data_IF_368644667277
#
_entry.id   IF_368644667277
#
_cell.length_a   1.000
_cell.length_b   1.000
_cell.length_c   1.000
_cell.angle_alpha   90.00
_cell.angle_beta   90.00
_cell.angle_gamma   90.00
#
_symmetry.space_group_name_H-M   'P 1'
#
loop_
_entity.id
_entity.type
_entity.pdbx_description
1 polymer ?
#
# COMPACT_ATOMS: atom_id res chain seq x y z
N UNK A 1 -3.48 -17.11 -22.90
CA UNK A 1 -4.34 -16.35 -22.58
C UNK A 1 -5.34 -16.89 -21.17
N UNK A 2 -5.33 -16.45 -20.69
CA UNK A 2 -6.43 -16.48 -19.54
C UNK A 2 -7.75 -16.94 -19.43
N UNK A 3 -7.86 -17.86 -20.45
CA UNK A 3 -9.60 -18.09 -20.64
C UNK A 3 -9.81 -18.85 -19.88
N UNK A 4 -10.65 -18.48 -18.92
CA UNK A 4 -11.33 -19.63 -18.01
C UNK A 4 -11.84 -20.97 -18.46
N UNK A 5 -10.83 -22.21 -18.50
CA UNK A 5 -11.50 -23.40 -18.99
C UNK A 5 -12.50 -23.97 -18.05
N UNK A 6 -13.12 -23.81 -17.48
CA UNK A 6 -14.03 -23.67 -16.57
C UNK A 6 -15.45 -23.05 -17.59
N UNK A 7 -16.62 -23.59 -17.43
CA UNK A 7 -17.74 -23.24 -18.00
C UNK A 7 -17.99 -21.98 -17.18
N UNK A 8 -18.95 -20.78 -17.69
CA UNK A 8 -19.67 -20.06 -16.76
C UNK A 8 -20.77 -20.61 -15.78
N UNK A 9 -20.57 -19.95 -14.74
CA UNK A 9 -21.77 -20.90 -13.51
C UNK A 9 -22.74 -20.44 -13.66
N UNK A 10 -22.88 -19.15 -14.34
CA UNK A 10 -24.70 -18.32 -14.75
C UNK A 10 -24.59 -17.46 -15.61
N UNK A 11 -25.23 -16.99 -16.10
CA UNK A 11 -25.51 -15.74 -17.54
C UNK A 11 -24.61 -14.23 -17.38
N UNK A 12 -24.63 -14.38 -15.61
CA UNK A 12 -23.83 -12.76 -15.33
C UNK A 12 -22.27 -13.16 -15.31
N UNK A 13 -21.71 -14.07 -14.77
CA UNK A 13 -20.47 -14.43 -15.41
C UNK A 13 -19.94 -15.07 -16.74
N UNK A 14 -20.61 -14.72 -17.50
CA UNK A 14 -20.42 -15.22 -18.88
C UNK A 14 -20.30 -13.65 -19.69
N UNK A 15 -21.51 -13.10 -19.14
CA UNK A 15 -20.95 -11.95 -19.88
C UNK A 15 -19.87 -10.79 -19.31
N UNK A 16 -19.95 -11.15 -17.54
CA UNK A 16 -18.77 -10.30 -17.11
C UNK A 16 -17.18 -10.71 -17.93
N UNK A 17 -16.80 -12.46 -18.49
CA UNK A 17 -15.92 -12.89 -18.63
C UNK A 17 -15.60 -12.18 -20.14
N UNK A 18 -16.60 -11.11 -20.48
CA UNK A 18 -16.45 -9.89 -21.94
C UNK A 18 -15.54 -9.20 -21.34
N UNK A 19 -15.73 -8.74 -20.40
CA UNK A 19 -15.15 -7.09 -19.84
C UNK A 19 -13.96 -7.73 -19.29
N UNK A 20 -13.35 -8.50 -18.48
CA UNK A 20 -12.20 -8.75 -17.60
C UNK A 20 -11.10 -9.54 -18.51
N UNK A 21 -12.01 -10.64 -19.29
CA UNK A 21 -11.01 -11.41 -20.48
C UNK A 21 -9.94 -11.16 -21.36
N UNK A 22 -10.71 -9.76 -21.77
CA UNK A 22 -8.99 -9.01 -22.41
C UNK A 22 -8.89 -7.95 -22.52
N UNK A 23 -8.63 -7.81 -20.78
CA UNK A 23 -8.08 -7.30 -20.06
C UNK A 23 -7.17 -8.40 -19.41
N UNK A 24 -6.95 -9.38 -19.59
CA UNK A 24 -6.23 -10.27 -18.92
C UNK A 24 -6.53 -11.33 -18.25
N UNK A 25 -7.76 -10.98 -17.25
CA UNK A 25 -8.01 -11.51 -15.96
C UNK A 25 -8.57 -12.87 -16.24
N UNK A 26 -8.00 -14.09 -16.10
CA UNK A 26 -8.96 -15.03 -16.06
C UNK A 26 -10.03 -15.22 -14.75
N UNK A 27 -10.32 -14.85 -13.72
CA UNK A 27 -10.99 -14.87 -12.31
C UNK A 27 -11.49 -13.41 -12.48
N UNK A 28 -13.19 -13.61 -11.96
CA UNK A 28 -13.52 -12.19 -11.67
C UNK A 28 -13.00 -11.01 -10.61
N UNK A 29 -13.07 -12.34 -9.66
CA UNK A 29 -12.29 -11.08 -8.39
C UNK A 29 -10.95 -10.80 -8.28
N UNK A 30 -10.25 -11.56 -8.87
CA UNK A 30 -8.95 -10.17 -9.30
C UNK A 30 -9.20 -9.09 -10.07
N UNK A 31 -10.22 -9.08 -11.05
CA UNK A 31 -10.66 -7.57 -12.00
C UNK A 31 -11.42 -6.85 -10.81
N UNK A 32 -11.99 -7.69 -9.83
CA UNK A 32 -12.93 -6.36 -9.02
C UNK A 32 -12.13 -5.88 -7.76
N UNK A 33 -10.81 -6.84 -7.68
CA UNK A 33 -9.55 -6.17 -6.41
C UNK A 33 -8.84 -5.27 -7.26
N UNK A 34 -8.43 -5.34 -8.73
CA UNK A 34 -7.90 -4.41 -9.63
C UNK A 34 -8.88 -3.69 -9.75
N UNK A 35 -9.62 -3.30 -10.33
CA UNK A 35 -10.68 -1.86 -10.61
C UNK A 35 -10.78 -1.21 -9.35
N UNK A 36 -11.30 -1.64 -7.65
CA UNK A 36 -11.29 -0.56 -6.71
C UNK A 36 -9.68 -0.11 -6.70
N UNK A 37 -8.58 -0.75 -6.44
CA UNK A 37 -7.10 -0.89 -5.79
C UNK A 37 -6.79 -0.06 -6.86
N UNK A 38 -6.18 -0.14 -8.33
CA UNK A 38 -5.85 0.22 -9.26
C UNK A 38 -6.48 1.29 -10.02
N UNK A 39 -7.71 0.96 -10.39
CA UNK A 39 -8.97 1.83 -10.89
C UNK A 39 -9.09 3.38 -9.54
N UNK A 40 -9.08 2.85 -8.53
CA UNK A 40 -9.00 4.11 -7.28
C UNK A 40 -7.81 5.11 -7.82
N UNK A 41 -6.86 3.92 -6.97
CA UNK A 41 -5.68 5.05 -7.75
C UNK A 41 -5.55 6.06 -8.51
N UNK A 42 -6.28 5.51 -10.23
CA UNK A 42 -6.25 6.26 -11.33
C UNK A 42 -7.44 7.60 -11.21
N UNK A 43 -8.30 7.22 -10.76
CA UNK A 43 -8.93 7.87 -10.40
C UNK A 43 -8.92 9.27 -9.40
N UNK A 44 -8.06 8.69 -8.50
CA UNK A 44 -7.44 9.80 -7.45
C UNK A 44 -6.21 10.30 -7.99
N UNK A 45 -5.40 9.76 -9.10
CA UNK A 45 -4.61 11.11 -9.52
C UNK A 45 -5.47 11.50 -10.85
N UNK A 46 -6.70 11.28 -11.57
CA UNK A 46 -6.74 11.94 -12.38
C UNK A 46 -7.41 13.05 -11.58
N UNK A 47 -8.06 12.97 -10.64
CA UNK A 47 -8.75 14.16 -9.69
C UNK A 47 -7.60 15.04 -9.07
N UNK A 48 -6.33 14.93 -8.55
CA UNK A 48 -5.38 15.75 -8.43
C UNK A 48 -4.05 15.88 -9.30
N UNK A 49 -4.35 15.80 -10.64
CA UNK A 49 -3.46 15.72 -11.98
C UNK A 49 -3.97 17.57 -12.31
N UNK A 50 -4.86 18.65 -11.48
CA UNK A 50 -4.73 19.85 -11.76
C UNK A 50 -3.43 20.55 -10.71
N UNK A 51 -2.84 19.54 -10.05
CA UNK A 51 -2.13 20.42 -8.94
C UNK A 51 -0.50 20.38 -9.54
N UNK A 52 -0.67 19.77 -10.60
CA UNK A 52 0.64 20.54 -11.60
C UNK A 52 0.95 21.56 -11.54
N UNK A 53 -0.27 22.35 -11.55
CA UNK A 53 0.10 24.28 -11.62
C UNK A 53 -0.45 24.46 -10.15
N UNK A 54 0.99 24.57 -9.76
CA UNK A 54 0.90 24.74 -8.40
C UNK A 54 0.99 26.06 -7.64
N UNK A 55 0.86 26.94 -8.45
CA UNK A 55 0.82 28.60 -8.36
C UNK A 55 -0.92 29.13 -8.64
N UNK A 56 -0.88 28.43 -9.33
CA UNK A 56 -2.46 28.57 -10.13
C UNK A 56 -4.05 27.89 -9.34
N UNK A 57 -3.77 26.29 -9.27
CA UNK A 57 -4.82 25.53 -8.67
C UNK A 57 -4.27 24.91 -7.33
N UNK A 58 -3.13 24.39 -7.05
CA UNK A 58 -2.83 23.56 -5.76
C UNK A 58 -2.75 24.88 -4.82
N UNK A 59 -1.92 26.37 -4.90
CA UNK A 59 -1.69 27.45 -3.84
C UNK A 59 -2.02 28.48 -4.86
N UNK A 60 -3.72 28.52 -4.69
CA UNK A 60 -4.19 29.91 -5.63
C UNK A 60 -4.11 30.76 -3.97
N UNK A 61 -3.78 31.85 -4.87
CA UNK A 61 -3.67 32.85 -3.39
C UNK A 61 -5.60 33.55 -3.26
N UNK A 62 -6.16 33.53 -3.78
CA UNK A 62 -7.45 33.94 -3.29
C UNK A 62 -8.14 32.46 -3.55
N UNK A 63 -8.02 31.61 -2.97
CA UNK A 63 -8.87 30.32 -2.40
C UNK A 63 -8.47 29.80 -0.91
N UNK A 64 -9.36 29.98 -0.31
CA UNK A 64 -9.20 29.01 1.02
C UNK A 64 -9.49 28.14 0.72
N UNK A 65 -8.84 27.39 0.71
CA UNK A 65 -9.04 25.95 0.74
C UNK A 65 -10.29 25.34 -0.04
N UNK A 66 -10.17 24.24 -0.59
CA UNK A 66 -11.46 23.42 -1.19
C UNK A 66 -11.21 22.39 -2.13
N UNK A 67 -12.23 21.80 -2.45
CA UNK A 67 -12.12 20.26 -2.83
C UNK A 67 -10.56 19.94 -4.20
N UNK A 68 -10.52 21.25 -4.68
CA UNK A 68 -9.46 21.37 -5.97
C UNK A 68 -7.88 21.84 -5.64
N UNK A 69 -8.28 22.70 -4.47
CA UNK A 69 -6.81 22.80 -3.81
C UNK A 69 -5.99 22.16 -2.58
N UNK A 70 -4.72 22.57 -2.43
CA UNK A 70 -4.72 22.65 -0.82
C UNK A 70 -5.75 22.41 0.27
N UNK A 71 -5.47 21.66 1.20
CA UNK A 71 -6.23 21.98 2.25
C UNK A 71 -6.34 23.57 2.71
N UNK A 72 -7.01 23.84 3.31
CA UNK A 72 -7.22 25.08 3.90
C UNK A 72 -5.83 25.19 4.92
N UNK A 73 -4.91 26.77 4.89
CA UNK A 73 -4.00 26.97 5.49
C UNK A 73 -2.66 26.27 5.48
N UNK A 74 -2.67 25.26 4.43
CA UNK A 74 -1.21 23.86 4.45
C UNK A 74 -0.76 25.18 2.98
N UNK A 75 -1.36 25.49 2.41
CA UNK A 75 -0.83 26.44 1.04
C UNK A 75 0.28 27.56 2.10
N UNK A 76 -0.20 28.09 2.98
CA UNK A 76 0.58 29.05 3.64
C UNK A 76 1.68 28.39 4.45
N UNK A 77 1.32 27.09 4.58
CA UNK A 77 2.46 26.42 5.49
C UNK A 77 3.75 26.18 4.64
N UNK A 78 3.33 25.84 3.18
CA UNK A 78 4.38 25.04 2.32
C UNK A 78 5.49 26.24 1.73
N UNK A 79 4.60 27.64 1.64
CA UNK A 79 5.04 28.95 1.06
C UNK A 79 6.03 29.89 1.95
N UNK A 80 6.24 29.70 3.70
CA UNK A 80 6.81 29.98 4.65
C UNK A 80 8.46 29.88 4.35
N UNK A 81 9.27 28.36 3.87
CA UNK A 81 10.64 28.38 3.08
C UNK A 81 10.71 27.32 1.97
N UNK A 82 11.43 28.16 1.09
CA UNK A 82 11.84 27.61 -0.25
C UNK A 82 12.02 26.05 -0.02
N UNK A 83 12.56 25.60 1.00
CA UNK A 83 12.91 24.32 0.66
C UNK A 83 11.24 23.04 0.88
N UNK A 84 10.12 23.80 1.74
CA UNK A 84 8.95 23.18 1.89
C UNK A 84 8.20 23.58 0.04
N UNK A 85 8.27 24.43 -0.42
CA UNK A 85 7.81 24.84 -1.67
C UNK A 85 8.39 24.08 -2.45
N UNK A 86 9.89 23.76 -2.34
CA UNK A 86 10.72 22.61 -3.55
C UNK A 86 10.20 20.85 -3.17
N UNK A 87 10.19 20.85 -1.64
CA UNK A 87 9.21 19.51 -1.39
C UNK A 87 7.93 19.51 -1.79
N UNK A 88 7.21 19.86 -1.97
CA UNK A 88 5.72 19.54 -2.29
C UNK A 88 5.58 19.87 -3.57
N UNK A 89 6.49 20.45 -4.39
CA UNK A 89 6.49 20.40 -5.77
C UNK A 89 7.14 18.93 -6.18
N UNK A 90 8.32 19.04 -5.48
CA UNK A 90 9.07 17.80 -5.90
C UNK A 90 7.91 16.31 -5.83
N UNK A 91 6.84 16.14 -4.56
CA UNK A 91 6.46 15.57 -4.20
C UNK A 91 5.02 15.25 -5.55
N UNK A 92 4.13 15.73 -5.94
CA UNK A 92 3.63 15.88 -6.43
C UNK A 92 3.50 15.73 -7.94
N UNK A 93 4.87 16.22 -8.28
CA UNK A 93 5.48 16.13 -9.69
C UNK A 93 5.85 14.60 -10.26
N UNK A 94 5.95 14.20 -8.75
CA UNK A 94 6.45 12.67 -9.11
C UNK A 94 5.67 11.25 -8.41
N UNK A 95 4.84 11.86 -7.50
CA UNK A 95 4.04 10.82 -7.38
C UNK A 95 2.92 10.36 -8.10
N UNK A 96 1.94 11.60 -8.54
CA UNK A 96 1.45 11.38 -9.78
C UNK A 96 1.51 10.73 -11.03
N UNK A 97 2.65 10.98 -11.95
CA UNK A 97 2.81 10.04 -12.66
C UNK A 97 3.51 9.24 -12.53
N UNK A 98 4.08 8.81 -11.05
CA UNK A 98 4.22 7.20 -10.78
C UNK A 98 3.16 6.20 -10.37
N UNK A 99 2.10 7.07 -9.92
CA UNK A 99 0.73 6.51 -9.59
C UNK A 99 -0.25 5.91 -10.72
N UNK A 100 0.52 6.75 -12.01
CA UNK A 100 -0.61 6.49 -12.86
C UNK A 100 0.37 5.69 -13.77
N UNK A 101 1.84 5.49 -13.80
CA UNK A 101 2.98 4.36 -14.16
C UNK A 101 2.55 3.12 -13.52
N UNK A 102 1.99 2.68 -12.53
CA UNK A 102 2.19 2.11 -11.38
C UNK A 102 0.50 1.30 -12.10
N UNK A 103 -0.96 2.03 -12.54
CA UNK A 103 -2.12 1.71 -12.73
C UNK A 103 -1.56 0.52 -14.05
N UNK A 104 -1.18 1.53 -15.28
CA UNK A 104 -0.30 0.58 -15.84
C UNK A 104 0.80 -0.65 -15.46
N UNK A 105 0.96 -0.78 -14.79
CA UNK A 105 2.00 -1.67 -14.53
C UNK A 105 1.17 -3.01 -13.54
N UNK A 106 0.28 -2.91 -12.92
CA UNK A 106 -0.60 -3.67 -12.56
C UNK A 106 -1.44 -4.62 -13.89
N UNK A 107 -1.55 -4.05 -14.86
CA UNK A 107 -2.29 -4.36 -16.07
C UNK A 107 -1.78 -6.48 -16.68
N UNK A 108 -2.77 -6.88 -16.47
CA UNK A 108 -2.21 -8.23 -16.77
C UNK A 108 -1.48 -8.40 -18.51
N UNK A 109 -2.15 -7.45 -19.00
CA UNK A 109 -1.96 -7.77 -20.49
C UNK A 109 -0.46 -7.06 -20.76
N UNK A 110 -0.42 -5.94 -20.30
CA UNK A 110 1.21 -5.36 -20.29
C UNK A 110 2.13 -6.59 -19.76
N UNK A 111 2.59 -7.05 -18.57
CA UNK A 111 2.62 -8.21 -18.39
C UNK A 111 3.29 -9.15 -19.28
N UNK A 112 2.37 -9.63 -19.97
CA UNK A 112 2.12 -11.14 -20.83
C UNK A 112 2.61 -10.71 -22.12
N UNK A 113 2.20 -9.16 -22.94
CA UNK A 113 2.73 -8.72 -24.15
C UNK A 113 3.75 -7.87 -24.06
N UNK A 114 3.82 -7.10 -23.52
CA UNK A 114 4.81 -6.08 -23.68
C UNK A 114 5.57 -6.00 -22.24
N UNK A 115 6.77 -6.89 -22.64
CA UNK A 115 7.89 -7.21 -21.26
C UNK A 115 8.83 -6.30 -21.47
N UNK A 116 9.34 -5.52 -21.80
CA UNK A 116 10.16 -4.77 -22.07
C UNK A 116 9.37 -3.38 -21.38
N UNK A 117 8.22 -2.65 -22.28
CA UNK A 117 7.71 -1.89 -21.36
C UNK A 117 7.47 -1.79 -20.26
N UNK A 118 7.07 -2.98 -19.52
CA UNK A 118 6.67 -3.36 -18.00
C UNK A 118 7.83 -2.98 -17.51
N UNK A 119 9.27 -3.81 -17.99
CA UNK A 119 10.75 -3.56 -17.19
C UNK A 119 10.79 -2.10 -17.49
N UNK A 120 10.76 -1.24 -18.01
CA UNK A 120 11.32 -0.44 -18.30
C UNK A 120 10.47 1.15 -17.54
N UNK A 121 9.17 0.91 -17.71
CA UNK A 121 8.24 1.23 -16.55
C UNK A 121 8.10 1.38 -15.33
N UNK A 122 8.34 -0.09 -14.68
CA UNK A 122 9.05 -0.17 -13.64
C UNK A 122 10.21 0.09 -12.78
N UNK A 123 11.60 0.67 -13.50
CA UNK A 123 12.78 1.71 -13.00
C UNK A 123 12.15 3.07 -12.85
N UNK A 124 11.35 3.51 -13.94
CA UNK A 124 10.91 4.63 -13.91
C UNK A 124 10.07 5.15 -13.07
N UNK A 125 9.26 4.20 -12.70
CA UNK A 125 7.89 4.09 -11.39
C UNK A 125 8.76 4.06 -9.85
N UNK A 126 9.53 3.37 -9.49
CA UNK A 126 10.37 3.08 -8.53
C UNK A 126 11.23 4.34 -8.55
N UNK A 127 12.01 4.68 -9.45
CA UNK A 127 12.72 6.36 -9.67
C UNK A 127 11.63 7.51 -9.10
N UNK A 128 10.50 7.35 -9.74
CA UNK A 128 9.76 8.75 -8.83
C UNK A 128 9.35 8.51 -7.83
N UNK A 129 8.85 7.49 -7.51
CA UNK A 129 8.23 7.14 -6.27
C UNK A 129 9.29 7.38 -5.03
N UNK A 130 10.76 7.08 -5.05
CA UNK A 130 12.05 7.51 -3.94
C UNK A 130 12.02 8.88 -4.29
N UNK A 131 11.90 9.49 -4.69
CA UNK A 131 11.83 11.20 -5.14
C UNK A 131 10.73 11.59 -5.04
N UNK A 132 9.44 10.92 -5.19
CA UNK A 132 8.60 11.69 -4.65
C UNK A 132 8.37 11.72 -2.52
N UNK A 133 8.99 10.21 -2.20
CA UNK A 133 8.88 10.13 -1.05
C UNK A 133 9.66 11.26 -0.17
N UNK A 134 11.06 11.52 -0.92
CA UNK A 134 11.86 12.70 -0.48
C UNK A 134 11.00 13.94 -0.19
N UNK A 135 10.81 14.44 -1.08
CA UNK A 135 9.28 14.96 -1.38
C UNK A 135 8.56 15.12 -0.25
N UNK A 136 7.97 14.34 0.34
CA UNK A 136 7.10 13.94 1.20
C UNK A 136 7.63 14.26 2.41
N UNK A 137 8.72 13.82 3.03
CA UNK A 137 9.66 13.49 4.29
C UNK A 137 10.04 15.29 4.28
N UNK A 138 10.49 16.18 3.61
CA UNK A 138 10.98 17.25 3.37
C UNK A 138 9.60 18.28 3.86
N UNK A 139 8.43 17.61 3.90
CA UNK A 139 7.17 18.64 4.34
C UNK A 139 6.20 18.08 5.02
N UNK A 140 6.73 16.80 6.04
CA UNK A 140 5.96 15.92 6.70
C UNK A 140 5.69 16.96 8.33
N UNK A 141 7.30 17.76 8.35
CA UNK A 141 6.75 18.65 9.86
C UNK A 141 6.24 19.90 9.91
N UNK A 142 5.86 20.52 9.02
CA UNK A 142 4.63 21.29 8.56
C UNK A 142 3.20 20.51 8.04
N UNK A 143 2.88 19.35 7.45
CA UNK A 143 1.80 18.99 6.82
C UNK A 143 0.71 19.03 7.54
N UNK A 144 -0.35 19.62 8.04
CA UNK A 144 -1.45 19.08 8.73
C UNK A 144 -1.34 19.55 10.24
N UNK A 145 -0.13 20.30 10.33
CA UNK A 145 0.36 20.67 12.24
C UNK A 145 1.59 19.79 12.37
N UNK A 146 1.92 18.82 11.53
CA UNK A 146 3.27 18.18 11.66
C UNK A 146 3.62 17.81 12.87
N UNK A 147 2.83 17.47 14.03
CA UNK A 147 3.14 16.54 15.29
C UNK A 147 3.81 15.47 14.85
N UNK A 148 4.47 15.27 16.41
CA UNK A 148 5.18 13.74 16.02
C UNK A 148 4.25 12.89 15.82
N UNK A 149 3.27 12.66 15.73
CA UNK A 149 2.01 11.57 15.64
C UNK A 149 1.97 11.72 13.91
N UNK A 150 1.85 12.55 13.15
CA UNK A 150 1.89 12.75 11.63
C UNK A 150 3.83 12.56 11.50
N UNK A 151 4.33 13.41 12.06
CA UNK A 151 6.00 12.81 11.43
C UNK A 151 5.78 11.17 11.52
N UNK A 152 5.77 10.74 12.79
CA UNK A 152 6.02 9.04 13.01
C UNK A 152 4.99 8.59 12.27
N UNK A 153 3.89 8.69 11.85
CA UNK A 153 3.32 8.09 10.46
C UNK A 153 3.74 7.97 9.47
N UNK A 154 3.75 9.28 9.34
CA UNK A 154 4.06 9.52 7.62
C UNK A 154 5.78 8.92 7.05
N UNK A 155 6.53 9.09 8.40
CA UNK A 155 7.83 8.42 8.19
C UNK A 155 7.53 6.63 8.44
N UNK A 156 6.56 6.54 8.78
CA UNK A 156 6.81 4.76 9.15
C UNK A 156 6.46 4.65 7.85
N UNK A 157 5.25 5.15 6.85
CA UNK A 157 4.75 4.86 5.56
C UNK A 157 5.99 4.88 5.05
N UNK A 158 6.95 6.03 4.81
CA UNK A 158 7.93 5.79 4.39
C UNK A 158 8.94 4.63 3.95
N UNK A 159 9.16 4.38 5.45
CA UNK A 159 10.59 3.27 5.56
C UNK A 159 9.06 2.18 4.45
N UNK A 160 7.67 1.96 5.12
CA UNK A 160 7.28 0.64 4.41
C UNK A 160 7.21 0.56 2.76
N UNK A 161 7.04 1.28 2.57
CA UNK A 161 7.19 2.51 0.88
C UNK A 161 8.16 1.77 0.40
N UNK A 162 9.05 2.28 0.49
CA UNK A 162 10.39 2.85 0.11
C UNK A 162 11.26 1.52 0.25
N UNK A 163 11.19 0.43 1.63
CA UNK A 163 12.07 -0.57 2.09
C UNK A 163 11.16 -1.52 0.99
N UNK A 164 9.84 -1.69 0.90
CA UNK A 164 9.27 -2.54 0.08
C UNK A 164 9.77 -2.22 -1.27
N UNK A 165 9.61 -1.33 -2.03
CA UNK A 165 10.40 -1.24 -3.47
C UNK A 165 11.79 -2.05 -3.08
N UNK A 166 12.89 -1.44 -2.36
CA UNK A 166 14.29 -2.40 -2.65
C UNK A 166 14.32 -3.65 -2.43
N UNK A 167 13.24 -4.28 -1.13
CA UNK A 167 13.10 -5.37 -1.66
C UNK A 167 12.52 -6.37 -2.91
N UNK A 168 11.73 -5.22 -3.40
CA UNK A 168 11.24 -6.08 -4.94
C UNK A 168 12.34 -5.86 -5.89
N UNK A 169 13.14 -4.80 -5.50
CA UNK A 169 13.73 -4.44 -6.44
C UNK A 169 15.03 -5.85 -6.44
N UNK A 170 15.61 -6.02 -5.19
CA UNK A 170 16.55 -6.91 -4.78
C UNK A 170 15.75 -8.46 -5.48
N UNK A 171 14.55 -8.87 -5.25
CA UNK A 171 14.17 -9.94 -5.43
C UNK A 171 14.10 -10.32 -7.19
N UNK A 172 13.39 -8.99 -8.13
CA UNK A 172 13.89 -9.06 -9.14
C UNK A 172 14.92 -9.22 -9.81
N UNK A 173 15.85 -8.63 -9.39
CA UNK A 173 17.38 -8.63 -10.17
C UNK A 173 17.63 -10.12 -9.82
N UNK A 174 17.11 -11.03 -8.37
CA UNK A 174 17.42 -12.62 -8.28
C UNK A 174 16.64 -13.36 -9.34
N UNK A 175 15.86 -12.78 -9.98
CA UNK A 175 14.94 -13.67 -10.63
C UNK A 175 13.89 -14.10 -9.75
N UNK A 176 13.71 -13.78 -8.47
CA UNK A 176 12.50 -14.52 -8.01
C UNK A 176 11.23 -13.44 -7.98
N UNK A 177 10.47 -13.87 -8.79
CA UNK A 177 9.20 -13.50 -9.34
C UNK A 177 8.14 -13.19 -8.37
N UNK A 178 8.18 -14.32 -7.31
CA UNK A 178 6.96 -14.25 -6.34
C UNK A 178 7.17 -13.87 -5.36
N UNK A 179 8.47 -13.27 -4.87
CA UNK A 179 8.97 -12.60 -4.00
C UNK A 179 8.74 -11.04 -4.37
N UNK A 180 9.09 -10.73 -5.52
CA UNK A 180 8.92 -9.44 -6.51
C UNK A 180 7.15 -8.80 -6.23
N UNK A 181 6.65 -9.96 -7.00
CA UNK A 181 5.03 -9.40 -6.70
C UNK A 181 4.60 -9.01 -5.20
N UNK A 182 4.81 -10.01 -4.59
CA UNK A 182 4.77 -9.62 -2.99
C UNK A 182 5.35 -8.32 -2.71
N UNK A 183 6.34 -7.85 -2.44
CA UNK A 183 6.88 -6.59 -1.94
C UNK A 183 6.22 -5.58 -3.42
N UNK A 184 6.18 -5.68 -4.28
CA UNK A 184 5.56 -4.76 -5.15
C UNK A 184 4.00 -4.30 -4.21
N UNK A 185 3.19 -5.60 -4.50
CA UNK A 185 2.06 -5.65 -3.84
C UNK A 185 2.01 -4.76 -2.65
N UNK A 186 3.17 -4.74 -1.48
CA UNK A 186 3.13 -4.58 0.11
C UNK A 186 3.46 -3.06 -0.93
N UNK A 187 4.25 -2.55 -1.14
CA UNK A 187 4.83 -0.73 -1.43
C UNK A 187 3.49 -0.10 -1.94
N UNK A 188 2.47 -0.65 -2.66
CA UNK A 188 1.13 0.13 -3.84
C UNK A 188 -0.30 0.13 -2.72
N UNK A 189 0.46 -1.32 -2.08
CA UNK A 189 -1.22 -0.77 -1.01
C UNK A 189 -1.03 0.12 0.09
N UNK A 190 0.61 0.14 0.34
CA UNK A 190 1.09 1.36 1.82
C UNK A 190 0.81 2.54 0.74
N UNK A 191 1.40 2.84 -0.76
CA UNK A 191 1.25 3.90 -1.31
C UNK A 191 -0.60 4.42 -1.23
N UNK A 192 -1.61 3.43 -1.45
CA UNK A 192 -2.62 3.09 -1.28
C UNK A 192 -3.69 3.97 0.05
N UNK A 193 -2.53 3.86 0.92
CA UNK A 193 -2.97 4.57 2.44
C UNK A 193 -3.49 5.53 2.24
N UNK A 194 -2.75 6.70 1.55
CA UNK A 194 -3.10 8.03 1.67
C UNK A 194 -4.44 7.93 0.36
N UNK A 195 -4.97 7.54 -0.30
CA UNK A 195 -6.62 7.20 -0.41
C UNK A 195 -7.03 7.24 0.49
N UNK A 196 -7.25 6.49 1.02
CA UNK A 196 -8.45 6.14 2.62
C UNK A 196 -8.20 7.06 3.73
N UNK A 197 -7.10 7.54 3.74
CA UNK A 197 -6.20 8.62 4.70
C UNK A 197 -7.27 9.74 4.71
N UNK A 198 -7.49 10.30 3.53
CA UNK A 198 -8.25 11.34 2.72
C UNK A 198 -9.85 10.88 3.43
N UNK A 199 -10.33 9.49 3.12
CA UNK A 199 -11.61 9.44 3.19
C UNK A 199 -11.95 9.45 5.05
N UNK A 200 -10.62 8.94 5.85
CA UNK A 200 -11.15 8.62 7.10
C UNK A 200 -10.93 9.74 7.73
N UNK A 201 -10.05 10.75 7.35
CA UNK A 201 -9.85 12.05 7.71
C UNK A 201 -11.11 13.20 7.65
N UNK A 202 -11.71 13.25 6.48
CA UNK A 202 -13.23 13.57 6.12
C UNK A 202 -13.94 13.06 6.76
N UNK A 203 -14.42 11.60 7.23
CA UNK A 203 -15.30 11.27 8.08
C UNK A 203 -14.86 11.85 9.58
N UNK A 204 -13.74 11.71 10.20
CA UNK A 204 -13.73 11.87 11.34
C UNK A 204 -13.76 13.68 11.54
N UNK A 205 -13.55 14.18 10.89
CA UNK A 205 -13.61 15.94 10.67
C UNK A 205 -15.11 15.91 10.78
N UNK A 206 -16.19 15.76 9.97
CA UNK A 206 -17.64 15.94 10.17
C UNK A 206 -18.23 14.83 11.50
N UNK A 207 -17.32 13.99 11.99
CA UNK A 207 -18.02 14.08 13.78
C UNK A 207 -17.22 14.56 14.79
N UNK A 208 -16.28 14.97 14.45
CA UNK A 208 -15.71 16.00 15.70
C UNK A 208 -16.21 17.29 15.79
N UNK A 209 -16.72 17.79 14.67
CA UNK A 209 -17.52 19.00 14.21
C UNK A 209 -19.07 18.86 14.90
N UNK A 210 -19.56 17.45 15.22
CA UNK A 210 -20.91 17.46 15.79
C UNK A 210 -20.57 17.21 17.13
N UNK A 211 -19.67 16.86 17.63
CA UNK A 211 -19.48 16.96 19.26
C UNK A 211 -19.18 18.04 20.26
N UNK A 212 -18.69 19.14 19.67
CA UNK A 212 -18.68 20.76 19.80
C UNK A 212 -17.54 21.02 20.22
N UNK A 213 -16.97 20.26 21.33
CA UNK A 213 -15.64 20.91 22.02
C UNK A 213 -14.08 20.45 21.87
N UNK A 214 -13.84 19.85 20.13
CA UNK A 214 -12.53 19.73 20.21
C UNK A 214 -11.80 21.38 19.25
N UNK A 215 -10.47 21.05 19.87
CA UNK A 215 -9.91 22.34 19.58
C UNK A 215 -8.60 22.13 18.84
N UNK A 216 -7.94 22.80 17.91
CA UNK A 216 -6.11 22.95 17.83
C UNK A 216 -5.77 24.11 17.84
N UNK A 217 -4.47 23.93 18.44
CA UNK A 217 -3.89 25.26 18.27
C UNK A 217 -3.00 25.47 17.36
N UNK A 218 -3.27 26.83 16.66
CA UNK A 218 -2.59 27.48 15.31
C UNK A 218 -1.73 28.73 15.50
N UNK A 219 -0.99 29.03 15.10
CA UNK A 219 -0.14 30.00 15.23
C UNK A 219 -0.88 31.20 14.66
N UNK A 220 -0.65 32.68 15.16
CA UNK A 220 -1.69 33.93 15.00
C UNK A 220 -1.00 34.35 13.40
N UNK A 221 -0.03 33.94 12.87
CA UNK A 221 0.43 34.36 11.54
C UNK A 221 -0.43 33.46 10.86
N UNK A 222 -0.43 32.13 10.87
CA UNK A 222 -1.22 31.60 10.30
C UNK A 222 -2.45 31.81 10.07
N UNK A 223 -2.87 32.19 10.84
CA UNK A 223 -4.63 32.66 11.10
C UNK A 223 -4.72 33.66 10.68
N UNK A 224 -3.86 34.86 10.83
CA UNK A 224 -3.61 36.14 9.66
C UNK A 224 -3.92 35.81 8.03
N UNK A 225 -3.82 34.84 7.43
CA UNK A 225 -3.60 34.23 6.29
C UNK A 225 -4.73 33.91 5.75
N UNK A 226 -6.31 33.53 6.62
CA UNK A 226 -7.52 33.53 6.41
C UNK A 226 -8.09 34.95 6.01
N UNK A 227 -7.64 35.83 6.66
CA UNK A 227 -8.07 37.14 7.09
C UNK A 227 -7.26 38.31 6.21
N UNK A 228 -6.75 37.88 5.05
CA UNK A 228 -5.76 39.16 4.32
C UNK A 228 -6.55 40.40 3.67
N UNK A 229 -8.12 40.56 3.86
CA UNK A 229 -8.64 41.94 3.50
C UNK A 229 -9.55 42.01 4.57
N UNK A 230 -9.39 41.82 5.97
CA UNK A 230 -10.64 42.01 7.18
C UNK A 230 -9.43 41.60 8.42
N UNK A 231 -8.77 43.04 8.48
CA UNK A 231 -7.89 42.84 9.52
C UNK A 231 -8.83 43.47 11.18
N UNK A 232 -10.08 43.71 10.65
CA UNK A 232 -11.03 44.13 11.90
C UNK A 232 -11.72 42.71 12.48
N UNK A 233 -12.38 42.48 11.41
CA UNK A 233 -12.44 41.37 12.19
C UNK A 233 -11.45 40.23 12.35
N UNK A 234 -10.54 40.03 11.98
CA UNK A 234 -9.40 38.86 12.56
C UNK A 234 -9.02 39.50 14.18
N UNK A 235 -8.75 41.31 14.46
CA UNK A 235 -8.88 41.00 15.62
C UNK A 235 -9.58 41.26 16.61
N UNK A 236 -11.05 41.12 16.52
CA UNK A 236 -12.24 41.12 16.90
C UNK A 236 -12.42 39.81 17.41
N UNK A 237 -12.31 38.80 16.30
CA UNK A 237 -12.41 37.02 16.60
C UNK A 237 -11.14 36.57 17.14
N UNK A 238 -10.02 37.40 17.13
CA UNK A 238 -8.63 36.80 18.02
C UNK A 238 -8.17 37.75 18.45
N UNK A 239 -8.37 38.40 19.71
CA UNK A 239 -8.16 39.52 19.98
C UNK A 239 -6.70 39.30 20.74
N UNK A 240 -6.29 38.20 20.53
CA UNK A 240 -5.20 37.37 21.47
C UNK A 240 -3.86 37.31 20.47
N UNK A 241 -4.16 37.70 19.57
CA UNK A 241 -3.09 37.61 17.95
C UNK A 241 -2.48 39.12 17.94
N UNK A 242 -2.45 39.80 18.84
CA UNK A 242 -1.65 41.22 18.90
C UNK A 242 -0.48 41.10 18.22
N UNK A 243 0.03 40.00 18.49
CA UNK A 243 1.52 39.45 17.91
C UNK A 243 1.65 38.54 17.11
N UNK A 244 2.38 38.20 16.18
CA UNK A 244 1.87 37.11 15.47
C UNK A 244 2.87 36.00 15.94
N UNK A 245 3.54 35.96 16.98
CA UNK A 245 4.51 34.93 17.43
C UNK A 245 3.63 33.97 18.16
N UNK A 246 2.34 34.80 18.50
CA UNK A 246 0.87 34.26 19.62
C UNK A 246 0.67 32.76 18.87
N UNK A 247 -0.24 31.96 19.84
CA UNK A 247 -0.81 30.56 19.77
C UNK A 247 -2.48 30.72 20.30
N UNK A 248 -3.32 30.52 19.29
CA UNK A 248 -4.59 30.10 19.68
C UNK A 248 -5.54 29.27 19.47
N UNK A 249 -6.27 28.79 20.10
CA UNK A 249 -7.07 27.39 20.00
C UNK A 249 -8.26 27.73 19.37
N UNK A 250 -8.36 27.65 17.58
CA UNK A 250 -9.07 26.89 17.03
C UNK A 250 -10.04 25.96 16.89
N UNK A 251 -11.61 26.57 17.01
CA UNK A 251 -12.45 25.12 16.78
C UNK A 251 -12.67 24.28 15.70
N UNK A 252 -12.67 22.76 15.40
CA UNK A 252 -12.07 21.75 15.18
C UNK A 252 -13.70 21.58 14.61
N UNK A 253 -14.21 22.83 13.40
CA UNK A 253 -15.42 22.47 12.80
C UNK A 253 -15.45 22.73 11.02
N UNK A 254 -15.73 21.38 10.30
CA UNK A 254 -15.97 21.53 8.92
C UNK A 254 -17.15 21.62 8.41
N UNK A 255 -18.01 21.65 8.85
CA UNK A 255 -19.65 22.41 8.65
C UNK A 255 -19.90 23.55 9.09
N UNK A 256 -19.24 24.57 10.00
CA UNK A 256 -19.55 25.55 9.77
C UNK A 256 -19.45 26.66 9.36
N UNK A 257 -18.42 26.10 8.02
CA UNK A 257 -18.02 26.63 6.67
C UNK A 257 -16.95 27.72 6.85
N UNK A 258 -16.54 28.32 8.13
CA UNK A 258 -15.07 28.97 8.34
C UNK A 258 -13.89 27.95 7.54
N UNK A 259 -12.94 28.98 6.95
CA UNK A 259 -11.59 27.74 6.51
C UNK A 259 -10.87 27.64 7.24
N UNK A 260 -10.86 28.62 8.80
CA UNK A 260 -9.60 28.15 9.29
C UNK A 260 -10.10 26.69 10.91
N UNK A 261 -11.50 26.78 10.69
CA UNK A 261 -12.63 25.93 11.39
C UNK A 261 -11.81 24.25 10.76
N UNK A 262 -12.31 24.73 9.82
CA UNK A 262 -11.94 23.50 8.73
C UNK A 262 -10.45 22.77 8.37
N UNK A 263 -9.80 23.70 8.36
CA UNK A 263 -8.38 23.77 8.44
C UNK A 263 -7.84 23.00 9.98
N UNK A 264 -8.47 23.32 10.98
CA UNK A 264 -8.45 22.96 12.30
C UNK A 264 -9.23 21.38 12.40
N UNK A 265 -10.30 21.40 12.15
CA UNK A 265 -10.68 19.78 12.14
C UNK A 265 -9.72 18.46 10.89
N UNK A 266 -9.52 18.88 9.76
CA UNK A 266 -8.47 18.21 8.73
C UNK A 266 -7.19 18.09 9.79
N UNK A 267 -6.23 18.94 10.16
CA UNK A 267 -5.41 19.26 11.18
C UNK A 267 -5.28 18.21 12.40
N UNK A 268 -6.82 17.95 13.00
CA UNK A 268 -6.67 16.97 14.25
C UNK A 268 -7.01 16.15 14.28
N UNK A 269 -7.24 15.33 12.69
CA UNK A 269 -8.28 14.17 11.89
C UNK A 269 -6.94 13.67 11.44
N UNK A 270 -5.62 14.51 10.83
CA UNK A 270 -4.83 13.53 9.91
C UNK A 270 -4.09 12.75 10.07
N UNK A 271 -3.18 13.03 11.54
CA UNK A 271 -2.39 11.79 12.11
C UNK A 271 -3.00 10.32 12.08
N UNK A 272 -4.30 10.47 13.02
CA UNK A 272 -5.12 9.38 13.34
C UNK A 272 -5.87 8.65 12.13
N UNK A 273 -5.70 9.66 10.95
CA UNK A 273 -6.17 8.78 10.05
C UNK A 273 -5.09 7.99 9.20
N UNK A 274 -3.86 8.44 9.22
CA UNK A 274 -2.79 8.15 8.22
C UNK A 274 -2.71 6.54 9.06
N UNK A 275 -2.46 6.79 10.74
CA UNK A 275 -2.57 5.65 11.13
C UNK A 275 -3.30 4.27 11.17
N UNK A 276 -4.60 4.87 10.85
CA UNK A 276 -5.60 3.82 10.61
C UNK A 276 -6.06 3.37 9.43
N UNK A 277 -5.68 4.49 8.05
CA UNK A 277 -5.79 4.04 7.05
C UNK A 277 -4.10 2.85 6.49
N UNK A 278 -3.02 3.16 7.40
CA UNK A 278 -1.93 2.27 7.28
C UNK A 278 -2.34 0.78 7.90
N UNK A 279 -2.73 0.57 8.86
CA UNK A 279 -3.14 -0.23 9.62
C UNK A 279 -3.67 -1.39 8.77
N UNK A 280 -5.38 -0.70 7.88
CA UNK A 280 -6.11 -1.35 7.23
C UNK A 280 -5.69 -2.46 5.97
N UNK A 281 -4.64 -0.84 5.24
CA UNK A 281 -3.22 -1.48 4.21
C UNK A 281 -2.63 -2.93 4.51
N UNK A 282 -1.95 -2.32 5.50
CA UNK A 282 -1.13 -3.60 6.09
C UNK A 282 -1.55 -4.98 6.20
N UNK A 283 -2.68 -4.68 7.17
CA UNK A 283 -3.46 -6.06 7.29
C UNK A 283 -3.55 -6.63 5.95
N UNK A 284 -4.57 -5.78 5.03
CA UNK A 284 -5.25 -6.05 3.77
C UNK A 284 -4.23 -6.88 2.92
N UNK A 285 -3.50 -6.51 2.69
CA UNK A 285 -2.07 -7.10 1.84
C UNK A 285 -1.73 -8.16 2.14
N UNK A 286 -1.46 -8.62 2.92
CA UNK A 286 -1.25 -9.86 4.12
C UNK A 286 -2.38 -10.90 3.73
N UNK A 287 -3.42 -10.31 3.74
CA UNK A 287 -4.50 -11.14 3.58
C UNK A 287 -4.64 -11.63 2.24
N UNK A 288 -4.67 -10.63 1.35
CA UNK A 288 -4.48 -10.56 -0.30
C UNK A 288 -3.38 -11.84 -0.72
N UNK A 289 -2.47 -11.44 -0.25
CA UNK A 289 -0.69 -12.47 -0.65
C UNK A 289 -1.64 -14.06 -0.01
N UNK A 290 -2.21 -14.25 0.56
CA UNK A 290 -2.88 -15.68 1.55
C UNK A 290 -3.43 -16.05 0.79
N UNK A 291 -4.44 -15.54 0.07
CA UNK A 291 -5.42 -15.73 -0.87
C UNK A 291 -4.94 -15.95 -1.92
N UNK A 292 -4.05 -15.57 -2.62
CA UNK A 292 -3.11 -16.20 -3.35
C UNK A 292 -2.09 -16.66 -3.88
N UNK A 293 -1.94 -18.21 -2.95
CA UNK A 293 -0.90 -19.44 -3.29
C UNK A 293 -0.53 -19.80 -4.26
N UNK A 294 -1.59 -20.10 -5.03
CA UNK A 294 -1.25 -20.56 -6.79
C UNK A 294 -0.66 -19.87 -7.06
N UNK A 295 -0.92 -18.57 -7.39
CA UNK A 295 -0.13 -17.32 -8.27
C UNK A 295 1.02 -17.68 -7.66
N UNK A 296 1.38 -17.74 -6.88
CA UNK A 296 2.66 -17.69 -6.00
C UNK A 296 3.31 -18.91 -6.44
N UNK A 297 3.07 -20.16 -6.18
CA UNK A 297 3.94 -20.93 -6.71
C UNK A 297 3.94 -21.46 -8.05
N UNK A 298 2.80 -20.93 -9.02
CA UNK A 298 3.39 -20.68 -9.96
C UNK A 298 4.21 -19.98 -10.77
N UNK A 299 4.55 -18.82 -9.93
CA UNK A 299 5.50 -17.74 -10.13
C UNK A 299 6.74 -18.23 -10.10
N UNK A 300 7.31 -18.87 -8.45
CA UNK A 300 8.13 -19.41 -7.84
C UNK A 300 8.86 -20.79 -8.72
N UNK A 301 7.75 -21.87 -9.68
CA UNK A 301 8.14 -22.81 -10.63
C UNK A 301 8.64 -21.76 -11.76
N UNK A 302 8.18 -20.70 -12.09
CA UNK A 302 8.78 -20.30 -13.26
C UNK A 302 10.15 -19.32 -13.30
N UNK A 303 10.62 -18.63 -11.52
CA UNK A 303 12.00 -18.05 -11.22
C UNK A 303 12.33 -19.38 -11.38
N UNK A 304 12.31 -20.61 -10.54
CA UNK A 304 13.03 -21.75 -10.93
C UNK A 304 13.66 -22.00 -12.17
N UNK A 305 12.97 -22.25 -13.16
CA UNK A 305 13.55 -22.17 -14.50
C UNK A 305 14.68 -21.55 -15.29
N UNK A 306 13.85 -19.87 -14.63
CA UNK A 306 14.75 -18.71 -15.22
C UNK A 306 16.25 -18.83 -14.33
N UNK A 307 16.06 -19.06 -13.40
CA UNK A 307 17.42 -19.08 -12.50
C UNK A 307 18.11 -20.20 -12.81
N UNK A 308 18.11 -21.75 -13.44
CA UNK A 308 18.61 -22.28 -13.91
C UNK A 308 19.06 -22.17 -15.15
N UNK A 309 18.49 -21.26 -15.56
CA UNK A 309 18.68 -20.73 -17.23
C UNK A 309 19.81 -19.88 -17.22
N UNK A 310 19.74 -19.03 -16.13
CA UNK A 310 20.81 -18.02 -15.57
C UNK A 310 21.94 -18.24 -14.59
N UNK A 311 22.32 -20.00 -14.27
CA UNK A 311 23.32 -20.73 -13.61
C UNK A 311 23.54 -20.10 -12.25
N UNK A 312 22.06 -19.54 -11.81
CA UNK A 312 22.12 -19.54 -9.91
C UNK A 312 22.52 -20.52 -9.35
N UNK A 313 23.44 -20.57 -8.25
CA UNK A 313 23.55 -21.87 -7.70
C UNK A 313 22.26 -22.03 -7.05
N UNK A 314 21.03 -21.17 -6.39
CA UNK A 314 20.50 -21.78 -5.56
C UNK A 314 18.95 -21.68 -6.23
N UNK A 315 18.22 -22.20 -7.68
CA UNK A 315 17.24 -22.20 -8.15
C UNK A 315 15.95 -22.29 -7.35
N UNK A 316 15.01 -21.45 -7.36
CA UNK A 316 13.92 -21.40 -6.79
C UNK A 316 14.20 -20.27 -5.46
N UNK A 317 15.09 -19.86 -5.09
CA UNK A 317 15.32 -19.81 -3.85
C UNK A 317 16.44 -18.45 -3.52
N UNK A 318 17.05 -18.50 -5.38
CA UNK A 318 17.98 -17.21 -5.25
C UNK A 318 17.80 -15.73 -4.22
N UNK A 319 16.38 -15.68 -4.49
CA UNK A 319 16.22 -14.39 -3.54
C UNK A 319 15.79 -14.29 -1.88
N UNK A 320 15.04 -13.52 -1.72
CA UNK A 320 14.71 -13.51 0.27
C UNK A 320 13.21 -14.47 0.32
N UNK A 321 13.75 -15.74 -0.08
CA UNK A 321 12.89 -16.53 0.33
C UNK A 321 12.86 -17.08 1.46
N UNK A 322 11.86 -17.26 2.51
CA UNK A 322 12.00 -18.02 3.65
C UNK A 322 12.62 -19.17 3.97
N UNK A 323 12.53 -19.85 2.89
CA UNK A 323 13.53 -21.70 2.82
C UNK A 323 14.97 -21.52 2.69
N UNK A 324 15.20 -19.87 2.59
CA UNK A 324 16.70 -19.37 1.93
C UNK A 324 17.39 -18.96 3.61
N UNK A 325 16.68 -18.05 4.22
CA UNK A 325 16.37 -16.73 5.54
C UNK A 325 16.09 -17.21 6.71
N UNK A 326 14.67 -18.37 6.59
CA UNK A 326 14.28 -18.83 7.55
C UNK A 326 14.24 -20.23 7.99
N UNK A 327 13.42 -20.75 8.63
CA UNK A 327 13.39 -21.98 9.25
C UNK A 327 12.59 -23.22 8.26
N UNK A 328 12.04 -22.21 7.31
CA UNK A 328 11.27 -23.47 6.22
C UNK A 328 11.79 -24.42 6.15
N UNK A 329 10.63 -25.49 5.60
CA UNK A 329 11.52 -26.59 4.09
C UNK A 329 12.45 -25.84 3.13
N UNK A 330 13.14 -26.99 2.34
CA UNK A 330 13.49 -26.48 1.58
C UNK A 330 12.46 -26.42 0.18
N UNK A 331 12.19 -25.64 -0.57
CA UNK A 331 11.40 -25.59 -1.55
C UNK A 331 11.66 -26.37 -2.57
N UNK A 332 10.73 -26.76 -3.13
CA UNK A 332 10.81 -27.88 -4.58
C UNK A 332 10.02 -27.36 -5.48
N UNK A 333 10.61 -27.89 -6.63
CA UNK A 333 9.56 -27.73 -8.04
C UNK A 333 8.32 -28.63 -8.23
N UNK A 334 7.51 -28.37 -8.58
CA UNK A 334 6.24 -29.47 -8.44
C UNK A 334 6.55 -30.75 -9.64
N UNK A 335 7.57 -30.17 -10.54
CA UNK A 335 8.25 -31.89 -11.23
C UNK A 335 8.35 -32.97 -10.07
N UNK A 336 9.30 -32.08 -9.59
CA UNK A 336 10.11 -33.19 -8.54
C UNK A 336 9.41 -33.52 -7.16
N UNK A 337 8.66 -32.71 -6.85
CA UNK A 337 7.40 -33.36 -5.76
C UNK A 337 6.78 -34.57 -6.26
N UNK A 338 5.99 -34.48 -7.49
CA UNK A 338 5.93 -35.43 -7.85
C UNK A 338 5.99 -36.85 -8.36
N UNK A 339 6.95 -37.01 -8.88
CA UNK A 339 8.16 -37.16 -8.80
C UNK A 339 8.15 -38.19 -7.41
N UNK A 340 8.56 -37.66 -6.65
CA UNK A 340 8.97 -37.79 -4.71
C UNK A 340 7.45 -38.67 -4.34
N UNK A 341 6.18 -37.65 -4.49
CA UNK A 341 5.44 -38.63 -3.79
C UNK A 341 4.90 -39.62 -4.69
N UNK A 342 4.93 -39.65 -6.32
CA UNK A 342 4.89 -40.76 -6.92
C UNK A 342 6.36 -42.65 -6.13
N UNK A 343 6.95 -41.99 -6.11
CA UNK A 343 8.06 -42.88 -5.30
C UNK A 343 8.00 -43.19 -4.06
N UNK A 344 7.29 -42.13 -3.15
CA UNK A 344 7.12 -42.36 -1.61
C UNK A 344 5.57 -43.50 -1.75
N UNK A 345 4.28 -43.28 -2.66
CA UNK A 345 3.23 -44.12 -3.11
C UNK A 345 4.05 -44.92 -3.29
N UNK A 346 5.16 -45.33 -4.05
CA UNK A 346 5.96 -46.84 -4.79
C UNK A 346 6.04 -47.33 -3.52
N UNK A 347 6.91 -46.72 -2.97
CA UNK A 347 7.28 -47.57 -1.81
C UNK A 347 6.93 -47.33 -0.29
N UNK A 348 5.55 -47.11 0.23
CA UNK A 348 4.69 -47.55 0.62
C UNK A 348 3.29 -48.89 -0.12
N UNK A 349 3.37 -48.93 -1.26
CA UNK A 349 3.09 -49.87 -1.82
C UNK A 349 3.68 -51.23 -1.79
N UNK A 350 4.85 -51.11 -2.50
CA UNK A 350 6.15 -52.28 -2.04
C UNK A 350 6.50 -52.48 -0.74
N UNK A 351 5.89 -51.85 0.31
CA UNK A 351 6.15 -52.13 1.89
C UNK A 351 4.91 -52.94 2.24
N UNK A 352 3.31 -52.11 1.77
CA UNK A 352 2.39 -53.55 2.36
C UNK A 352 2.43 -54.62 1.30
N UNK A 353 2.97 -54.52 0.07
CA UNK A 353 2.79 -56.36 -0.63
C UNK A 353 3.86 -56.58 0.60
N UNK A 354 4.59 -56.07 0.84
CA UNK A 354 5.81 -57.22 1.45
C UNK A 354 5.32 -57.29 2.54
N UNK A 355 4.50 -56.20 3.39
CA UNK A 355 4.25 -57.33 4.61
C UNK A 355 3.03 -58.00 4.62
N UNK A 356 2.32 -58.66 3.70
CA UNK A 356 1.50 -59.59 3.29
C UNK A 356 2.00 -61.34 2.74
N UNK A 357 3.15 -60.99 2.67
CA UNK A 357 4.08 -62.22 2.60
C UNK A 357 4.76 -63.07 4.34
N UNK A 358 4.04 -62.24 5.16
CA UNK A 358 4.72 -62.76 6.48
C UNK A 358 3.51 -62.36 7.70
N UNK A 359 3.01 -63.70 7.46
CA UNK A 359 1.94 -64.11 8.25
C UNK A 359 2.20 -64.97 9.50
N UNK A 360 2.95 -64.42 10.51
CA UNK A 360 2.84 -65.34 11.96
C UNK A 360 3.10 -64.24 12.97
N UNK A 361 2.55 -63.67 13.53
CA UNK A 361 2.10 -63.72 15.20
C UNK A 361 0.98 -62.56 15.05
N UNK A 362 0.13 -63.12 15.64
CA UNK A 362 -1.02 -61.92 15.93
C UNK A 362 -0.59 -61.68 18.19
N UNK A 363 -0.25 -60.64 18.13
CA UNK A 363 -0.14 -60.29 19.50
C UNK A 363 -1.36 -59.08 19.38
N UNK A 364 -2.40 -59.36 20.16
CA UNK A 364 -3.50 -58.19 20.20
C UNK A 364 -2.53 -57.80 21.82
N UNK A 365 -2.35 -56.06 21.36
CA UNK A 365 -2.77 -55.03 22.78
C UNK A 365 -2.74 -53.91 22.08
N UNK A 366 -3.82 -52.98 22.42
CA UNK A 366 -4.69 -51.78 22.35
C UNK A 366 -4.97 -51.77 23.83
N UNK A 367 -5.10 -50.57 24.28
CA UNK A 367 -4.71 -49.27 24.46
C UNK A 367 -4.01 -48.34 25.42
N UNK A 368 -2.79 -47.18 25.68
CA UNK A 368 -2.84 -46.92 26.58
C UNK A 368 -2.14 -45.18 26.79
N UNK A 369 -3.18 -44.40 27.37
CA UNK A 369 -2.77 -43.48 27.45
C UNK A 369 -1.12 -43.13 28.00
N UNK A 370 -1.04 -41.53 27.29
CA UNK A 370 -0.22 -40.56 28.29
C UNK A 370 0.18 -39.30 27.42
N UNK A 371 -0.23 -38.34 27.16
CA UNK A 371 0.00 -37.18 28.33
C UNK A 371 1.26 -35.92 27.76
N UNK A 372 0.97 -34.94 27.24
CA UNK A 372 1.38 -33.85 27.29
C UNK A 372 2.96 -33.48 27.97
N UNK A 373 3.75 -33.24 27.46
CA UNK A 373 4.68 -32.06 28.43
C UNK A 373 5.23 -30.97 27.20
N UNK A 374 5.05 -29.55 27.02
CA UNK A 374 5.87 -28.96 26.36
C UNK A 374 7.03 -28.21 27.15
N UNK A 375 8.42 -27.96 26.72
CA UNK A 375 9.56 -27.07 27.36
C UNK A 375 10.17 -25.88 26.53
N UNK A 376 9.64 -24.97 26.45
CA UNK A 376 10.70 -23.79 26.71
C UNK A 376 11.55 -23.48 27.84
N UNK A 377 12.21 -22.85 27.57
CA UNK A 377 12.43 -22.05 28.53
C UNK A 377 12.75 -20.48 28.44
N UNK A 378 12.08 -19.35 29.15
CA UNK A 378 12.47 -18.40 29.40
C UNK A 378 14.47 -18.10 29.27
N UNK A 379 14.66 -16.84 28.87
CA UNK A 379 15.62 -15.84 29.32
C UNK A 379 15.30 -14.72 28.78
#
# INVERSE_FOLDING_TARGET
MGSSTRPPANRFVAVARHVYNPIGFSKGYNFVLWFIFAGGLLGFICARAPYFDYDGVFCKPDSNGGFFGAAAGECWSYAQESHLKFGIKMHLWTVLPAGFLAFLHFLPILRHKVILFHQINGYITILLSIVGTAGALMIAHVSFGGGADIQAAVGLLAILFVGSLLVALYNIKRLQLEQHRAWMLRAWFYAGAIISCRLVMSSAAMIISKWGAVYKSFSCDKLASFYQDDEQGFMQKYPVCNSTDGWVAVKADIIGGDGENAAAAMHETFGMAVWLALALHAIGVEIYLRLTPAESERLRNISYKRQIEAGFKNPGSAGLTIDRLGDSTAWEPAIGRNQRDSAYALVDHVGRTNLNDSRSEYVLLQPGHTQYDPYMPHA
#
